data_IF_567135021785
#
_entry.id   IF_567135021785
#
_cell.length_a   1.000
_cell.length_b   1.000
_cell.length_c   1.000
_cell.angle_alpha   90.00
_cell.angle_beta   90.00
_cell.angle_gamma   90.00
#
_symmetry.space_group_name_H-M   'P 1'
#
loop_
_entity.id
_entity.type
_entity.pdbx_description
1 polymer ?
#
# COMPACT_ATOMS: atom_id res chain seq x y z
N UNK A 1 -6.48 43.23 -38.62
CA UNK A 1 -7.20 42.75 -40.17
C UNK A 1 -7.39 41.36 -39.21
N UNK A 2 -8.77 40.84 -39.50
CA UNK A 2 -9.51 39.10 -39.26
C UNK A 2 -9.05 38.11 -38.67
N UNK A 3 -9.88 37.99 -37.28
CA UNK A 3 -11.02 37.30 -37.19
C UNK A 3 -11.23 35.79 -37.58
N UNK A 4 -11.37 35.31 -36.96
CA UNK A 4 -12.08 33.73 -37.06
C UNK A 4 -12.39 32.97 -35.97
N UNK A 5 -13.21 32.61 -34.91
CA UNK A 5 -13.71 31.65 -34.38
C UNK A 5 -14.12 30.71 -35.06
N UNK A 6 -13.72 29.11 -34.25
CA UNK A 6 -14.57 28.33 -34.68
C UNK A 6 -14.85 27.62 -33.12
N UNK A 7 -15.81 27.90 -32.91
CA UNK A 7 -16.14 26.58 -31.69
C UNK A 7 -16.93 25.31 -31.99
N UNK A 8 -16.17 24.23 -31.22
CA UNK A 8 -16.95 23.45 -31.50
C UNK A 8 -17.67 22.49 -30.08
N UNK A 9 -18.74 23.17 -29.46
CA UNK A 9 -19.66 22.01 -28.59
C UNK A 9 -20.13 20.80 -29.16
N UNK A 10 -19.44 19.49 -28.79
CA UNK A 10 -19.97 18.46 -29.00
C UNK A 10 -21.37 18.34 -27.45
N UNK A 11 -22.24 18.04 -28.07
CA UNK A 11 -24.19 17.71 -27.51
C UNK A 11 -24.04 16.51 -27.14
N UNK A 12 -24.75 16.06 -26.04
CA UNK A 12 -24.84 14.84 -25.72
C UNK A 12 -26.40 14.40 -26.46
N UNK A 13 -26.73 13.22 -26.22
CA UNK A 13 -27.93 12.64 -26.60
C UNK A 13 -28.43 12.38 -24.95
N UNK A 14 -29.03 12.51 -24.33
CA UNK A 14 -30.04 11.66 -23.75
C UNK A 14 -31.16 10.23 -23.99
N UNK A 15 -31.46 9.62 -23.51
CA UNK A 15 -32.49 8.52 -23.23
C UNK A 15 -32.18 7.70 -22.07
N UNK A 16 -33.16 6.97 -21.45
CA UNK A 16 -34.52 7.49 -21.30
C UNK A 16 -34.81 6.56 -20.36
N UNK A 17 -36.03 6.95 -19.61
CA UNK A 17 -36.80 5.83 -18.52
C UNK A 17 -36.65 4.76 -18.84
N UNK A 18 -36.69 3.91 -17.55
CA UNK A 18 -37.92 2.75 -17.41
C UNK A 18 -37.40 2.11 -15.89
N UNK A 19 -39.10 2.81 -15.17
CA UNK A 19 -39.61 1.88 -13.75
C UNK A 19 -39.11 0.93 -13.77
N UNK A 20 -39.20 0.00 -12.84
CA UNK A 20 -40.11 -0.90 -12.55
C UNK A 20 -40.12 -1.55 -10.59
N UNK A 21 -41.30 -1.13 -9.76
CA UNK A 21 -41.11 -1.19 -8.70
C UNK A 21 -41.33 -2.40 -8.13
N UNK A 22 -40.92 -3.64 -7.37
CA UNK A 22 -41.19 -4.96 -6.75
C UNK A 22 -40.85 -4.45 -5.11
N UNK A 23 -41.75 -4.05 -3.77
CA UNK A 23 -42.93 -5.09 -3.70
C UNK A 23 -41.95 -6.16 -2.88
N UNK A 24 -42.70 -5.90 -1.29
CA UNK A 24 -42.92 -6.81 -0.51
C UNK A 24 -41.32 -8.15 -0.13
N UNK A 25 -41.09 -7.94 1.13
CA UNK A 25 -40.55 -8.82 1.52
C UNK A 25 -40.16 -8.96 3.07
N UNK A 26 -41.14 -8.71 3.99
CA UNK A 26 -41.67 -8.52 5.44
C UNK A 26 -41.38 -9.59 5.75
N UNK A 27 -39.58 -9.41 6.28
CA UNK A 27 -39.72 -10.94 6.94
C UNK A 27 -39.43 -10.27 8.56
N UNK A 28 -40.46 -10.40 9.09
CA UNK A 28 -40.72 -10.50 10.80
C UNK A 28 -40.29 -12.01 11.06
N UNK A 29 -38.86 -11.99 11.90
CA UNK A 29 -38.49 -13.08 12.15
C UNK A 29 -37.72 -13.12 13.42
N UNK A 30 -38.62 -13.83 14.40
CA UNK A 30 -37.62 -13.98 16.14
C UNK A 30 -36.35 -12.95 16.27
N UNK A 31 -36.94 -12.58 17.51
CA UNK A 31 -35.62 -11.94 18.60
C UNK A 31 -35.65 -13.13 19.66
N UNK A 32 -34.28 -13.58 19.59
CA UNK A 32 -33.97 -14.24 20.02
C UNK A 32 -32.85 -13.45 20.91
N UNK A 33 -33.08 -13.49 22.45
CA UNK A 33 -32.13 -13.08 23.36
C UNK A 33 -31.20 -13.65 23.95
N UNK A 34 -29.77 -13.77 23.62
CA UNK A 34 -28.98 -15.10 23.95
C UNK A 34 -27.77 -13.96 25.09
N UNK A 35 -27.24 -14.98 26.29
CA UNK A 35 -26.55 -13.81 26.83
C UNK A 35 -25.46 -13.04 26.75
N UNK A 36 -25.15 -12.30 27.76
CA UNK A 36 -24.01 -11.17 27.73
C UNK A 36 -22.93 -12.13 28.42
N UNK A 37 -22.29 -12.99 27.90
CA UNK A 37 -20.65 -13.82 28.82
C UNK A 37 -19.78 -12.81 29.00
N UNK A 38 -19.87 -11.92 30.05
CA UNK A 38 -18.63 -11.54 29.98
C UNK A 38 -17.93 -12.13 31.19
N UNK A 39 -16.25 -12.68 31.16
CA UNK A 39 -15.61 -13.29 31.64
C UNK A 39 -15.14 -14.40 30.83
N UNK A 40 -13.49 -13.85 30.82
CA UNK A 40 -12.42 -15.15 30.22
C UNK A 40 -11.82 -14.71 28.70
N UNK A 41 -10.04 -14.02 28.87
CA UNK A 41 -9.50 -14.70 28.12
C UNK A 41 -8.96 -15.97 28.53
N UNK A 42 -8.69 -16.84 27.54
CA UNK A 42 -7.60 -18.29 27.47
C UNK A 42 -6.97 -17.37 26.39
N UNK A 43 -5.65 -17.51 27.23
CA UNK A 43 -4.39 -18.24 26.34
C UNK A 43 -4.22 -18.12 25.11
N UNK A 44 -2.64 -17.42 25.10
CA UNK A 44 -1.66 -17.86 23.70
C UNK A 44 -1.91 -19.19 23.36
N UNK A 45 -2.31 -19.36 22.36
CA UNK A 45 -2.57 -20.53 21.27
C UNK A 45 -3.09 -21.41 20.27
N UNK A 46 -2.74 -19.76 19.12
CA UNK A 46 -3.35 -19.81 18.13
C UNK A 46 -2.29 -20.65 17.08
N UNK A 47 -1.95 -22.13 17.38
CA UNK A 47 -1.36 -23.10 16.56
C UNK A 47 -2.50 -23.88 15.46
N UNK A 48 -2.64 -23.49 14.33
CA UNK A 48 -3.92 -24.07 13.44
C UNK A 48 -3.20 -24.20 12.10
N UNK A 49 -2.57 -25.19 11.52
CA UNK A 49 -2.53 -25.71 10.39
C UNK A 49 -1.28 -25.20 9.80
N UNK A 50 -0.54 -25.89 9.32
CA UNK A 50 1.27 -25.80 8.92
C UNK A 50 0.56 -24.64 7.36
N UNK A 51 -0.11 -23.77 7.67
CA UNK A 51 -0.16 -22.59 6.82
C UNK A 51 1.36 -21.84 7.23
N UNK A 52 2.57 -22.12 6.38
CA UNK A 52 3.79 -20.98 7.34
C UNK A 52 3.56 -19.55 7.97
N UNK A 53 4.54 -19.68 8.84
CA UNK A 53 4.47 -18.42 9.73
C UNK A 53 4.48 -16.96 8.63
N UNK A 54 3.47 -15.95 8.72
CA UNK A 54 3.85 -14.88 7.81
C UNK A 54 4.14 -13.51 8.51
N UNK A 55 4.46 -12.67 8.39
CA UNK A 55 5.32 -11.71 8.98
C UNK A 55 3.63 -10.56 8.99
N UNK A 56 3.92 -9.99 9.88
CA UNK A 56 2.64 -9.19 10.71
C UNK A 56 3.11 -7.50 10.45
N UNK A 57 2.16 -6.59 10.30
CA UNK A 57 2.39 -5.53 10.19
C UNK A 57 3.41 -4.55 10.84
N UNK A 58 4.14 -5.03 12.26
CA UNK A 58 4.71 -4.24 13.13
C UNK A 58 6.26 -5.05 12.75
N UNK A 59 6.14 -6.38 12.17
CA UNK A 59 7.79 -6.37 11.77
C UNK A 59 8.16 -5.67 10.17
N UNK A 60 6.73 -5.60 9.19
CA UNK A 60 7.13 -5.28 8.30
C UNK A 60 7.28 -3.52 8.42
N UNK A 61 6.70 -3.26 9.36
CA UNK A 61 7.00 -1.67 9.80
C UNK A 61 8.43 -1.50 9.84
N UNK A 62 8.53 -2.36 11.06
CA UNK A 62 10.07 -2.53 11.74
C UNK A 62 11.20 -2.71 10.37
N UNK A 63 10.88 -3.61 9.67
CA UNK A 63 11.67 -3.78 8.35
C UNK A 63 11.97 -2.59 7.45
N UNK A 64 11.12 -1.71 7.28
CA UNK A 64 11.02 -0.50 6.67
C UNK A 64 11.88 0.14 7.14
N UNK A 65 11.24 1.09 8.37
CA UNK A 65 12.45 1.68 8.89
C UNK A 65 14.22 1.34 9.41
N UNK A 66 14.07 -0.05 9.10
CA UNK A 66 15.24 -0.38 9.16
C UNK A 66 16.09 0.21 7.86
N UNK A 67 15.44 -0.49 6.85
CA UNK A 67 15.93 -0.65 5.42
C UNK A 67 16.10 1.12 4.93
N UNK A 68 15.10 1.92 5.38
CA UNK A 68 14.84 3.01 4.81
C UNK A 68 16.00 3.52 5.31
N UNK A 69 16.00 3.83 7.06
CA UNK A 69 16.53 4.52 7.77
C UNK A 69 16.58 6.37 8.11
N UNK A 70 17.23 6.87 7.75
CA UNK A 70 17.24 8.39 7.58
C UNK A 70 17.30 8.98 6.34
N UNK A 71 17.82 8.37 5.60
CA UNK A 71 18.50 8.68 3.96
C UNK A 71 18.02 8.01 3.00
N UNK A 72 17.68 6.82 3.48
CA UNK A 72 17.59 5.62 2.33
C UNK A 72 18.45 4.38 2.63
N UNK A 73 18.32 3.53 1.55
CA UNK A 73 18.73 2.68 1.87
C UNK A 73 20.27 2.54 1.19
N UNK A 74 21.82 1.72 2.59
CA UNK A 74 22.78 1.90 2.38
C UNK A 74 23.70 0.70 1.31
N UNK A 75 24.27 0.51 0.32
CA UNK A 75 24.18 -0.39 -0.44
C UNK A 75 24.26 -2.07 -0.10
N UNK A 76 24.78 -2.17 0.97
CA UNK A 76 24.53 -3.42 1.77
C UNK A 76 22.84 -3.75 1.30
N UNK A 77 22.08 -3.29 2.16
CA UNK A 77 20.51 -3.32 2.39
C UNK A 77 20.00 -3.54 0.48
N UNK A 78 20.35 -2.48 0.27
CA UNK A 78 20.06 -2.38 -2.00
C UNK A 78 20.90 -3.82 -1.89
N UNK A 79 21.82 -4.83 -1.91
CA UNK A 79 22.19 -5.62 -2.51
C UNK A 79 21.76 -6.69 -1.22
N UNK A 80 21.16 -6.73 -0.63
CA UNK A 80 20.71 -8.20 0.13
C UNK A 80 18.96 -7.87 0.53
N UNK A 81 18.86 -7.12 0.91
CA UNK A 81 17.08 -6.55 1.17
C UNK A 81 16.18 -6.08 0.39
N UNK A 82 16.43 -6.40 -1.19
CA UNK A 82 15.75 -6.20 -2.04
C UNK A 82 15.81 -7.31 -3.28
N UNK A 83 14.52 -7.66 -3.78
CA UNK A 83 14.41 -8.65 -4.63
C UNK A 83 15.27 -8.45 -5.56
N UNK A 84 15.24 -9.74 -6.24
CA UNK A 84 16.17 -9.56 -7.58
C UNK A 84 15.80 -8.78 -8.91
N UNK A 85 13.86 -9.21 -8.82
CA UNK A 85 13.47 -8.51 -9.69
C UNK A 85 13.41 -6.89 -9.70
N UNK A 86 13.48 -6.61 -8.63
CA UNK A 86 13.29 -4.85 -8.42
C UNK A 86 14.57 -3.86 -8.65
N UNK A 87 15.46 -4.98 -8.10
CA UNK A 87 16.93 -4.61 -8.38
C UNK A 87 17.62 -4.65 -10.41
N UNK A 88 16.52 -5.68 -10.55
CA UNK A 88 16.96 -5.34 -12.44
C UNK A 88 15.85 -4.27 -13.20
N UNK A 89 15.18 -3.97 -12.21
CA UNK A 89 14.05 -2.79 -12.79
C UNK A 89 14.32 -1.60 -12.02
N UNK A 90 15.42 -1.42 -11.19
CA UNK A 90 16.24 0.14 -10.63
C UNK A 90 17.30 -0.15 -11.65
N UNK A 91 18.03 -1.22 -12.26
CA UNK A 91 19.21 -1.01 -13.52
C UNK A 91 18.38 -0.37 -14.64
N UNK A 92 17.07 -0.16 -15.19
CA UNK A 92 16.75 -0.02 -15.93
C UNK A 92 16.44 2.00 -15.91
N UNK A 93 16.45 2.46 -14.86
CA UNK A 93 17.07 3.84 -14.37
C UNK A 93 18.01 4.52 -14.07
N UNK A 94 19.16 4.54 -14.18
CA UNK A 94 20.46 4.59 -14.08
C UNK A 94 20.51 5.79 -13.42
N UNK A 95 19.85 7.05 -13.82
CA UNK A 95 20.04 8.41 -13.56
C UNK A 95 18.67 8.36 -12.63
N UNK A 96 17.44 7.74 -11.89
CA UNK A 96 17.03 7.58 -11.23
C UNK A 96 16.83 7.22 -10.27
N UNK A 97 16.96 6.86 -8.70
CA UNK A 97 16.89 5.96 -7.65
C UNK A 97 15.74 5.79 -7.43
N UNK A 98 15.20 4.21 -8.23
CA UNK A 98 13.84 3.87 -7.98
C UNK A 98 13.62 3.46 -6.39
N UNK A 99 14.24 3.56 -5.51
CA UNK A 99 14.42 2.80 -4.53
C UNK A 99 13.85 4.19 -3.23
N UNK A 100 13.45 4.86 -3.85
CA UNK A 100 13.54 6.62 -3.09
C UNK A 100 12.50 7.16 -3.92
N UNK A 101 12.18 6.81 -4.93
CA UNK A 101 11.60 7.26 -6.44
C UNK A 101 12.17 8.87 -6.41
N UNK A 102 13.60 8.93 -6.41
CA UNK A 102 14.34 10.46 -6.39
C UNK A 102 15.80 10.51 -7.11
N UNK A 103 16.07 11.75 -7.91
CA UNK A 103 17.37 11.46 -8.39
C UNK A 103 18.64 12.03 -7.11
N UNK A 104 18.26 12.60 -6.08
CA UNK A 104 18.79 12.97 -4.78
C UNK A 104 18.81 12.57 -3.31
N UNK A 105 19.22 12.46 -2.64
CA UNK A 105 19.20 12.07 -1.18
C UNK A 105 18.51 12.56 -0.33
N UNK A 106 17.63 12.46 0.10
CA UNK A 106 16.26 12.91 1.09
C UNK A 106 16.98 13.48 2.21
N UNK A 107 16.58 14.20 3.26
CA UNK A 107 16.70 14.19 4.66
C UNK A 107 16.51 13.64 5.99
N UNK A 108 14.87 12.98 5.65
CA UNK A 108 14.42 12.35 6.46
C UNK A 108 13.34 11.66 5.42
N UNK A 109 13.57 9.99 6.23
CA UNK A 109 12.01 9.37 5.49
C UNK A 109 11.42 9.01 6.90
N UNK A 110 10.22 9.17 6.61
CA UNK A 110 9.19 8.54 7.46
C UNK A 110 8.08 7.68 6.77
N UNK A 111 8.21 6.24 7.59
CA UNK A 111 7.29 5.58 7.55
C UNK A 111 6.16 5.20 7.73
N UNK A 112 4.89 5.48 7.65
CA UNK A 112 3.80 5.32 7.79
C UNK A 112 3.15 4.07 8.53
N UNK A 113 1.55 4.41 8.03
CA UNK A 113 0.97 2.96 8.80
C UNK A 113 1.44 1.84 7.48
N UNK A 114 1.12 0.55 7.97
CA UNK A 114 1.29 -0.73 7.39
C UNK A 114 -0.08 -1.34 6.81
N UNK A 115 -0.84 -2.02 5.80
CA UNK A 115 -1.34 -2.62 5.70
C UNK A 115 -0.76 -4.31 4.88
N UNK A 116 -1.69 -4.71 5.42
CA UNK A 116 -1.38 -6.15 4.87
C UNK A 116 -2.38 -7.27 4.45
N UNK A 117 -1.81 -8.11 3.54
CA UNK A 117 -3.23 -8.60 2.16
C UNK A 117 -2.15 -9.92 2.81
N UNK A 118 -2.87 -10.69 4.34
CA UNK A 118 -1.89 -11.96 4.11
C UNK A 118 -2.31 -13.17 3.21
N UNK A 119 -3.45 -12.83 2.67
CA UNK A 119 -3.96 -13.85 1.91
C UNK A 119 -3.27 -13.86 0.15
N UNK A 120 -2.60 -12.22 -0.10
CA UNK A 120 -1.57 -12.19 -1.15
C UNK A 120 -0.12 -12.17 -0.53
N UNK A 121 0.05 -12.57 0.63
CA UNK A 121 1.36 -12.42 1.12
C UNK A 121 2.51 -11.80 0.78
N UNK A 122 1.69 -10.06 1.17
CA UNK A 122 2.12 -9.03 0.84
C UNK A 122 1.67 -7.78 1.70
N UNK A 123 3.14 -7.16 2.07
CA UNK A 123 2.21 -5.98 2.96
C UNK A 123 3.17 -4.64 2.26
N UNK A 124 2.31 -3.73 2.87
CA UNK A 124 2.76 -2.21 2.20
C UNK A 124 2.78 -1.22 3.40
N UNK A 125 3.23 0.20 2.52
CA UNK A 125 3.26 1.35 3.58
C UNK A 125 3.83 2.38 3.27
N UNK A 126 2.89 3.07 2.75
CA UNK A 126 3.51 4.79 2.27
C UNK A 126 4.93 5.30 2.90
N UNK A 127 5.48 5.41 2.23
CA UNK A 127 6.82 6.11 2.57
C UNK A 127 7.26 7.82 2.66
N UNK A 128 7.37 8.60 3.07
CA UNK A 128 7.48 10.01 2.80
C UNK A 128 9.11 10.47 3.45
N UNK A 129 9.18 11.06 2.25
CA UNK A 129 10.83 11.73 2.47
C UNK A 129 10.44 13.06 2.32
N UNK A 130 11.28 13.99 3.19
CA UNK A 130 11.51 15.40 2.79
C UNK A 130 13.01 15.85 2.61
N UNK A 131 12.56 16.84 2.10
CA UNK A 131 14.00 17.70 0.94
C UNK A 131 14.45 18.71 1.54
N UNK A 132 15.27 18.90 1.30
CA UNK A 132 15.96 20.50 1.43
C UNK A 132 15.30 21.51 0.21
N UNK A 133 14.81 22.81 0.56
CA UNK A 133 13.75 23.75 -0.02
C UNK A 133 12.13 23.52 0.24
N UNK A 134 11.89 24.25 1.39
CA UNK A 134 10.33 24.80 1.15
C UNK A 134 9.39 24.23 1.17
N UNK A 135 8.86 22.83 1.78
CA UNK A 135 7.99 21.64 1.72
C UNK A 135 7.76 20.61 0.52
N UNK A 136 9.01 20.47 -0.03
CA UNK A 136 8.90 19.47 -0.88
C UNK A 136 8.81 17.87 -0.45
N UNK A 137 7.90 17.23 0.03
CA UNK A 137 7.50 15.88 0.23
C UNK A 137 7.22 15.28 -0.48
N UNK A 138 7.79 14.25 -0.74
CA UNK A 138 7.32 13.01 -2.02
C UNK A 138 6.44 12.13 -0.83
N UNK A 139 5.45 11.11 -1.37
CA UNK A 139 4.91 10.14 -0.48
C UNK A 139 4.71 8.98 -1.71
N UNK A 140 5.14 7.84 -1.58
CA UNK A 140 5.46 6.65 -2.32
C UNK A 140 4.79 5.33 -1.54
N UNK A 141 4.69 4.60 -2.35
CA UNK A 141 4.51 3.01 -1.69
C UNK A 141 5.37 1.90 -1.73
N UNK A 142 5.95 1.23 -0.34
CA UNK A 142 6.99 0.08 -0.61
C UNK A 142 6.19 -0.96 -0.53
N UNK A 143 6.54 -2.03 -1.18
CA UNK A 143 5.95 -2.87 -0.90
C UNK A 143 7.10 -4.39 -0.65
N UNK A 144 6.44 -5.58 0.18
CA UNK A 144 7.17 -6.50 0.57
C UNK A 144 6.39 -8.15 1.03
N UNK A 145 7.14 -8.98 0.32
CA UNK A 145 6.57 -9.97 0.80
C UNK A 145 6.89 -10.75 2.15
N UNK A 146 5.68 -11.19 2.61
CA UNK A 146 5.22 -11.50 4.14
C UNK A 146 5.61 -13.23 4.03
N UNK A 147 5.89 -13.91 3.60
CA UNK A 147 6.86 -15.25 3.65
C UNK A 147 8.01 -15.45 4.47
N UNK A 148 7.43 -15.85 5.85
CA UNK A 148 8.61 -15.80 7.09
C UNK A 148 9.30 -16.55 6.72
N UNK A 149 9.02 -18.03 5.92
CA UNK A 149 10.10 -18.95 5.93
C UNK A 149 11.52 -18.53 4.74
N UNK A 150 11.51 -17.55 4.71
CA UNK A 150 12.75 -16.67 4.04
C UNK A 150 12.79 -15.13 4.49
N UNK A 151 14.38 -14.73 4.88
CA UNK A 151 14.48 -13.17 5.42
C UNK A 151 13.51 -11.88 4.42
N UNK A 152 12.65 -11.21 5.25
CA UNK A 152 12.00 -9.90 4.48
C UNK A 152 12.96 -9.75 3.42
N UNK A 153 12.53 -9.47 2.55
CA UNK A 153 12.61 -8.21 1.23
C UNK A 153 11.84 -7.38 0.93
N UNK A 154 12.05 -6.21 0.39
CA UNK A 154 11.51 -5.44 -0.19
C UNK A 154 11.03 -5.69 -1.91
N UNK A 155 10.26 -5.74 -1.73
CA UNK A 155 9.64 -6.57 -3.53
C UNK A 155 9.21 -5.61 -4.49
N UNK A 156 8.62 -5.02 -4.24
CA UNK A 156 8.37 -3.66 -5.28
C UNK A 156 7.97 -2.51 -4.39
N UNK A 157 8.45 -1.31 -5.52
CA UNK A 157 7.73 0.37 -5.27
C UNK A 157 7.24 0.71 -6.44
N UNK A 158 5.92 1.56 -5.82
CA UNK A 158 5.08 2.42 -6.54
C UNK A 158 5.43 3.80 -6.19
N UNK A 159 5.96 4.43 -7.19
CA UNK A 159 6.25 5.92 -6.90
C UNK A 159 5.11 7.07 -7.21
N UNK A 160 3.71 6.54 -7.16
CA UNK A 160 2.56 6.99 -7.59
C UNK A 160 2.55 7.55 -6.19
N UNK A 161 1.84 8.50 -5.52
CA UNK A 161 1.16 8.97 -4.76
C UNK A 161 -0.06 7.50 -4.24
N UNK A 162 0.20 7.15 -3.01
CA UNK A 162 -0.86 6.02 -2.65
C UNK A 162 -2.41 6.70 -3.12
N UNK A 163 -2.83 6.40 -3.54
CA UNK A 163 -4.30 7.21 -3.83
C UNK A 163 -4.93 6.92 -2.39
N UNK A 164 -5.28 8.10 -2.11
CA UNK A 164 -6.29 8.97 -0.45
C UNK A 164 -7.30 8.27 -1.17
#
# INVERSE_FOLDING_TARGET
MRTSRTSRRTRRPALLAATCVTAVGLGLGLAATVPVAAAGQPGAGSGSGSTGRQYDAKEVRHFLKGFYGNHGPSAWEREHLVTEELKEKAAQTPDYDLLLCAQNTPKSIDIGPVTTAQSAGVGWAPVTTHWDKGQDTQVFTAYVGLDASKPMKLMDISCEAPNG
#
